data_IF_977619240002
#
_entry.id   IF_977619240002
#
_cell.length_a   1.000
_cell.length_b   1.000
_cell.length_c   1.000
_cell.angle_alpha   90.00
_cell.angle_beta   90.00
_cell.angle_gamma   90.00
#
_symmetry.space_group_name_H-M   'P 1'
#
loop_
_entity.id
_entity.type
_entity.pdbx_description
1 polymer ?
#
# COMPACT_ATOMS: atom_id res chain seq x y z
N UNK A 1 -8.98 17.89 12.06
CA UNK A 1 -9.49 17.93 10.98
C UNK A 1 -9.87 16.56 10.50
N UNK A 2 -10.82 16.23 10.70
CA UNK A 2 -11.68 14.99 10.72
C UNK A 2 -11.55 14.06 8.93
N UNK A 3 -10.67 13.17 8.95
CA UNK A 3 -10.49 12.75 7.46
C UNK A 3 -11.88 11.59 7.95
N UNK A 4 -13.09 11.39 7.88
CA UNK A 4 -14.04 10.48 7.26
C UNK A 4 -13.72 10.36 6.39
N UNK A 5 -13.07 9.43 5.53
CA UNK A 5 -12.26 8.98 4.12
C UNK A 5 -13.02 9.14 3.16
N UNK A 6 -14.21 9.70 2.70
CA UNK A 6 -15.34 9.96 1.47
C UNK A 6 -14.48 10.60 0.66
N UNK A 7 -13.33 11.03 0.86
CA UNK A 7 -12.04 11.85 -0.39
C UNK A 7 -11.17 11.05 -0.94
N UNK A 8 -11.14 10.89 -2.45
CA UNK A 8 -9.76 9.83 -2.48
C UNK A 8 -8.70 10.16 -2.57
N UNK A 9 -7.71 9.52 -2.19
CA UNK A 9 -6.36 9.45 -1.90
C UNK A 9 -5.53 9.52 -2.99
N UNK A 10 -4.28 10.15 -3.32
CA UNK A 10 -3.75 10.58 -4.54
C UNK A 10 -3.51 8.96 -4.63
N UNK A 11 -3.58 8.19 -6.14
CA UNK A 11 -3.32 7.14 -6.80
C UNK A 11 -2.46 7.35 -7.69
N UNK A 12 -0.81 6.47 -7.87
CA UNK A 12 -0.25 5.92 -8.65
C UNK A 12 -1.00 5.31 -10.05
N UNK A 13 0.08 5.35 -11.06
CA UNK A 13 -0.60 4.29 -12.00
C UNK A 13 -0.22 2.74 -11.44
N UNK A 14 -1.18 2.28 -11.96
CA UNK A 14 -1.96 0.72 -11.36
C UNK A 14 -1.59 -0.23 -12.62
N UNK A 15 -0.61 -0.51 -13.32
CA UNK A 15 -0.42 -1.13 -14.66
C UNK A 15 0.10 -2.32 -14.15
N UNK A 16 -0.41 -3.75 -14.72
CA UNK A 16 -0.76 -4.67 -14.25
C UNK A 16 -0.46 -5.74 -12.82
N UNK A 17 -1.49 -4.43 -11.89
CA UNK A 17 -2.07 -5.24 -10.75
C UNK A 17 -3.47 -5.39 -10.35
N UNK A 18 -3.91 -5.61 -11.64
CA UNK A 18 -5.28 -5.90 -11.72
C UNK A 18 -5.79 -7.66 -10.24
N UNK A 19 -5.14 -8.00 -11.05
CA UNK A 19 -5.60 -9.72 -10.51
C UNK A 19 -5.30 -9.11 -8.72
N UNK A 20 -3.83 -8.79 -8.23
CA UNK A 20 -3.76 -8.04 -7.06
C UNK A 20 -5.10 -7.64 -6.72
N UNK A 21 -5.56 -6.80 -7.08
CA UNK A 21 -6.89 -5.70 -6.29
C UNK A 21 -7.55 -6.87 -6.32
N UNK A 22 -8.12 -7.80 -7.20
CA UNK A 22 -9.23 -8.73 -7.54
C UNK A 22 -8.91 -9.69 -6.43
N UNK A 23 -7.76 -10.12 -6.06
CA UNK A 23 -8.20 -11.21 -4.80
C UNK A 23 -8.03 -10.46 -3.51
N UNK A 24 -7.77 -9.51 -3.20
CA UNK A 24 -8.04 -8.58 -2.39
C UNK A 24 -9.00 -8.32 -2.35
N UNK A 25 -9.94 -7.74 -3.30
CA UNK A 25 -11.23 -6.97 -3.61
C UNK A 25 -12.19 -8.72 -2.68
N UNK A 26 -12.01 -9.61 -3.47
CA UNK A 26 -12.64 -11.23 -3.52
C UNK A 26 -12.79 -11.02 -1.71
N UNK A 27 -11.48 -10.76 -0.90
CA UNK A 27 -11.38 -11.08 0.15
C UNK A 27 -12.36 -10.48 1.33
N UNK A 28 -12.00 -8.75 0.88
CA UNK A 28 -13.07 -8.00 1.39
C UNK A 28 -14.31 -7.93 1.30
N UNK A 29 -15.15 -8.89 0.84
CA UNK A 29 -16.04 -9.32 0.36
C UNK A 29 -16.79 -10.42 0.74
N UNK A 30 -15.68 -11.50 1.47
CA UNK A 30 -15.81 -12.41 2.47
C UNK A 30 -16.46 -12.48 3.57
N UNK A 31 -17.52 -13.06 3.96
CA UNK A 31 -17.66 -12.66 5.40
C UNK A 31 -16.92 -13.80 6.41
N UNK A 32 -16.38 -14.60 6.03
CA UNK A 32 -15.47 -15.35 6.75
C UNK A 32 -13.80 -15.25 7.10
N UNK A 33 -13.50 -13.61 6.26
CA UNK A 33 -12.36 -13.10 6.40
C UNK A 33 -12.54 -11.59 7.21
N UNK A 34 -11.51 -11.63 8.34
CA UNK A 34 -11.45 -10.60 8.83
C UNK A 34 -10.18 -10.02 8.44
N UNK A 35 -8.91 -10.39 8.69
CA UNK A 35 -8.01 -10.23 8.13
C UNK A 35 -6.96 -10.56 7.11
N UNK A 36 -7.04 -9.71 6.27
CA UNK A 36 -5.82 -9.83 5.15
C UNK A 36 -4.56 -9.34 5.25
N UNK A 37 -3.39 -10.17 4.94
CA UNK A 37 -2.14 -9.68 4.93
C UNK A 37 -1.68 -9.60 3.67
N UNK A 38 -0.92 -8.47 3.26
CA UNK A 38 -0.17 -8.13 1.76
C UNK A 38 1.73 -7.84 2.23
N UNK A 39 1.89 -8.98 1.62
CA UNK A 39 3.37 -8.61 1.63
C UNK A 39 3.88 -8.64 0.17
N UNK A 40 5.67 -7.77 0.54
CA UNK A 40 6.61 -7.92 -0.56
C UNK A 40 7.26 -7.14 -0.21
N UNK A 41 8.59 -7.46 -0.99
CA UNK A 41 9.42 -6.59 -1.20
C UNK A 41 9.56 -4.63 -0.89
N UNK A 42 10.79 -4.08 -0.57
CA UNK A 42 10.36 -2.64 -1.19
C UNK A 42 10.15 -2.43 -2.28
N UNK A 43 9.11 -1.20 -2.43
CA UNK A 43 9.41 -0.76 -3.75
C UNK A 43 8.44 -1.18 -4.59
N UNK A 44 7.56 -2.20 -4.27
CA UNK A 44 6.98 -3.33 -5.34
C UNK A 44 5.58 -2.92 -5.43
N UNK A 45 5.10 -1.86 -5.03
CA UNK A 45 3.53 -1.14 -5.34
C UNK A 45 2.47 -1.44 -4.09
N UNK A 46 2.82 -2.18 -2.98
CA UNK A 46 1.97 -2.18 -1.89
C UNK A 46 0.69 -1.54 -1.40
N UNK A 47 1.40 0.05 -0.95
CA UNK A 47 0.75 1.25 -0.74
C UNK A 47 -0.15 1.42 -2.00
N UNK A 48 0.75 1.55 -3.38
CA UNK A 48 -0.68 2.22 -4.48
C UNK A 48 -1.60 1.11 -4.55
N UNK A 49 -1.23 -0.41 -4.35
CA UNK A 49 -2.59 -1.44 -4.63
C UNK A 49 -3.58 -0.99 -3.33
N UNK A 50 -2.84 -0.65 -2.30
CA UNK A 50 -3.73 -0.81 -1.34
C UNK A 50 -4.72 1.09 -1.22
N UNK A 51 -4.15 1.67 -1.57
CA UNK A 51 -4.56 3.10 -2.04
C UNK A 51 -5.63 3.05 -3.29
N UNK A 52 -5.90 2.39 -4.29
CA UNK A 52 -6.63 2.20 -4.68
C UNK A 52 -7.56 0.81 -5.03
N UNK A 53 -7.88 0.54 -3.55
CA UNK A 53 -8.42 -0.39 -2.48
C UNK A 53 -9.19 0.65 -2.19
N UNK A 54 -8.45 1.26 -1.57
CA UNK A 54 -9.66 2.24 -0.01
C UNK A 54 -10.45 3.36 -0.78
N UNK A 55 -9.75 3.74 -2.62
CA UNK A 55 -10.83 4.47 -3.14
C UNK A 55 -11.68 3.76 -3.56
N UNK A 56 -11.32 2.61 -4.13
CA UNK A 56 -13.16 1.79 -4.23
C UNK A 56 -13.81 1.60 -3.28
N UNK A 57 -13.20 1.35 -2.27
CA UNK A 57 -14.32 1.24 -1.14
C UNK A 57 -15.12 2.41 -0.83
N UNK A 58 -14.12 3.73 -0.33
CA UNK A 58 -15.19 5.05 -0.77
C UNK A 58 -15.81 4.89 -1.39
N UNK A 59 -15.66 4.88 -2.86
CA UNK A 59 -16.80 4.98 -3.78
C UNK A 59 -18.06 3.64 -3.64
N UNK A 60 -18.13 2.44 -3.62
CA UNK A 60 -18.90 1.57 -4.03
C UNK A 60 -18.59 0.26 -2.62
N UNK A 61 -18.52 0.43 -1.50
CA UNK A 61 -18.84 -0.58 -0.24
C UNK A 61 -19.81 -0.45 0.50
N UNK A 62 -20.27 -1.89 1.06
CA UNK A 62 -21.37 -2.06 1.76
C UNK A 62 -20.59 -1.67 3.44
N UNK A 63 -19.42 -1.17 3.34
CA UNK A 63 -18.45 -0.79 4.62
C UNK A 63 -18.95 0.57 4.48
N UNK A 64 -19.44 1.47 6.17
CA UNK A 64 -19.82 2.75 6.42
C UNK A 64 -18.55 3.33 6.87
N UNK A 65 -17.77 2.58 7.29
CA UNK A 65 -16.38 3.60 7.36
C UNK A 65 -15.22 2.84 7.37
N UNK A 66 -14.10 3.76 6.22
CA UNK A 66 -12.95 3.42 5.68
C UNK A 66 -11.81 3.95 6.52
N UNK A 67 -11.05 3.63 7.44
CA UNK A 67 -10.20 4.23 8.30
C UNK A 67 -8.22 4.24 7.42
N UNK A 68 -7.62 4.30 7.06
CA UNK A 68 -6.29 4.50 6.52
C UNK A 68 -5.07 5.38 7.74
N UNK A 69 -4.33 3.86 7.99
CA UNK A 69 -3.42 4.63 8.81
C UNK A 69 -2.40 4.31 8.67
N UNK A 70 -1.08 5.25 7.94
CA UNK A 70 0.30 4.87 7.76
C UNK A 70 1.05 4.45 9.18
N UNK A 71 1.91 3.57 9.33
CA UNK A 71 2.27 3.12 10.22
C UNK A 71 3.92 3.37 10.48
N UNK A 72 4.72 4.31 10.65
CA UNK A 72 5.85 4.97 10.44
C UNK A 72 6.92 3.59 11.18
N UNK A 73 8.07 3.87 10.41
CA UNK A 73 8.62 2.52 11.24
C UNK A 73 9.36 3.66 12.52
N UNK A 74 9.81 2.27 12.62
CA UNK A 74 9.82 2.85 14.68
C UNK A 74 8.59 2.86 15.38
N UNK A 75 7.46 2.64 15.07
CA UNK A 75 6.19 3.01 15.54
C UNK A 75 6.20 1.59 16.92
N UNK A 76 5.75 2.29 18.17
CA UNK A 76 5.23 1.40 18.99
C UNK A 76 3.86 1.19 19.21
N UNK A 77 3.49 0.37 20.33
CA UNK A 77 1.86 -0.04 20.20
C UNK A 77 1.27 1.50 20.31
N UNK A 78 1.91 2.47 21.17
CA UNK A 78 0.91 3.60 21.82
C UNK A 78 0.67 4.69 20.31
N UNK A 79 2.05 4.87 19.51
CA UNK A 79 1.89 5.57 18.56
C UNK A 79 0.92 5.30 17.90
N UNK A 80 0.76 4.02 17.23
CA UNK A 80 -0.36 3.15 16.36
C UNK A 80 -1.50 3.53 16.81
N UNK A 81 -1.98 3.65 18.74
CA UNK A 81 -3.42 3.40 18.76
C UNK A 81 -3.60 5.35 18.88
N UNK A 82 -2.49 6.33 18.82
CA UNK A 82 -2.96 7.61 18.47
C UNK A 82 -3.16 7.35 16.96
N UNK A 83 -2.47 7.22 16.19
CA UNK A 83 -3.00 7.18 14.78
C UNK A 83 -4.31 6.79 14.92
N UNK A 84 -4.82 5.63 15.33
CA UNK A 84 -5.68 5.03 14.95
C UNK A 84 -7.64 5.95 15.38
N UNK A 85 -6.72 6.51 16.58
CA UNK A 85 -7.96 7.33 17.59
C UNK A 85 -8.21 8.09 16.81
N UNK A 86 -7.09 9.00 16.47
CA UNK A 86 -7.12 10.03 15.68
C UNK A 86 -8.43 10.40 14.13
N UNK A 87 -7.62 8.83 13.26
CA UNK A 87 -8.84 8.12 12.52
C UNK A 87 -10.24 8.06 12.81
N UNK A 88 -10.33 7.63 13.98
CA UNK A 88 -11.83 7.45 14.56
C UNK A 88 -12.09 8.38 15.43
N UNK A 89 -11.84 9.57 15.65
CA UNK A 89 -12.22 10.53 16.65
C UNK A 89 -12.22 10.52 17.50
N UNK A 90 -11.21 9.54 18.02
CA UNK A 90 -11.05 9.31 19.81
C UNK A 90 -9.98 10.07 20.19
N UNK A 91 -10.53 11.01 21.45
CA UNK A 91 -9.51 11.17 22.21
C UNK A 91 -8.69 9.74 23.60
N UNK A 92 -7.41 10.19 23.45
CA UNK A 92 -6.59 8.83 24.28
C UNK A 92 -5.85 9.97 24.79
N UNK A 93 -5.05 11.37 24.94
CA UNK A 93 -4.39 12.42 25.24
C UNK A 93 -4.16 12.44 26.85
N UNK A 94 -5.06 11.71 27.69
CA UNK A 94 -5.00 11.97 29.17
C UNK A 94 -5.06 10.28 29.64
N UNK A 95 -4.50 9.24 28.63
CA UNK A 95 -4.03 8.07 29.21
C UNK A 95 -3.15 7.27 28.45
N UNK A 96 -1.99 7.25 29.59
CA UNK A 96 -0.94 6.70 29.05
C UNK A 96 -0.88 5.17 29.48
N UNK A 97 -1.99 4.51 29.86
CA UNK A 97 -1.78 3.15 30.04
C UNK A 97 -2.23 2.17 28.18
N UNK A 98 -1.52 1.63 28.00
CA UNK A 98 -1.63 0.79 26.68
C UNK A 98 -2.83 -0.06 26.81
N UNK A 99 -3.32 -0.68 27.79
CA UNK A 99 -4.29 -1.48 28.17
C UNK A 99 -5.43 -0.95 27.95
N UNK A 100 -5.27 0.21 28.79
CA UNK A 100 -6.96 1.03 28.69
C UNK A 100 -7.36 1.36 27.62
N UNK A 101 -6.32 2.43 26.71
CA UNK A 101 -5.93 2.65 25.83
C UNK A 101 -6.59 1.96 24.45
N UNK A 102 -6.35 0.46 24.54
CA UNK A 102 -6.77 -0.56 23.92
C UNK A 102 -8.40 -1.05 24.00
N UNK A 103 -8.66 -0.87 25.22
CA UNK A 103 -10.00 -1.07 25.63
C UNK A 103 -10.86 0.17 24.98
N UNK A 104 -10.49 1.24 25.34
CA UNK A 104 -11.01 2.70 25.08
C UNK A 104 -11.19 2.37 23.73
N UNK A 105 -9.81 2.03 22.54
CA UNK A 105 -10.04 2.01 21.19
C UNK A 105 -11.36 0.77 21.01
N UNK A 106 -11.02 -0.20 21.07
CA UNK A 106 -12.08 -1.62 20.92
C UNK A 106 -13.41 -1.36 21.12
N UNK A 107 -13.69 -0.93 21.93
CA UNK A 107 -15.06 0.11 22.48
C UNK A 107 -15.18 1.03 21.42
N UNK A 108 -14.91 1.79 21.24
CA UNK A 108 -15.05 2.81 19.87
C UNK A 108 -14.77 2.02 18.39
N UNK A 109 -14.07 1.60 17.99
CA UNK A 109 -14.66 0.68 16.97
C UNK A 109 -15.75 0.06 16.78
N UNK A 110 -15.60 -0.69 17.81
CA UNK A 110 -17.44 -1.67 18.35
C UNK A 110 -18.50 -1.17 18.00
N UNK A 111 -18.59 0.36 18.08
CA UNK A 111 -19.60 1.54 17.39
C UNK A 111 -19.71 1.56 16.60
N UNK A 112 -18.63 1.67 15.55
CA UNK A 112 -18.83 1.95 14.23
C UNK A 112 -19.34 1.57 12.83
N UNK A 113 -20.54 0.00 13.74
CA UNK A 113 -20.84 -0.77 12.62
C UNK A 113 -20.23 -1.18 11.96
N UNK A 114 -19.86 -1.67 10.11
CA UNK A 114 -19.46 -2.37 9.42
C UNK A 114 -18.24 -1.26 8.94
N UNK A 115 -17.02 -1.66 9.02
CA UNK A 115 -15.47 -0.75 9.18
C UNK A 115 -14.60 -2.06 8.49
N UNK A 116 -13.78 -1.19 7.59
CA UNK A 116 -12.56 -1.57 7.46
C UNK A 116 -11.30 -1.03 7.70
N UNK A 117 -10.08 -1.26 8.33
CA UNK A 117 -9.07 -0.36 8.81
C UNK A 117 -7.99 -0.58 7.62
N UNK A 118 -7.37 0.10 6.80
CA UNK A 118 -6.64 -0.63 6.12
C UNK A 118 -4.89 0.28 7.04
N UNK A 119 -3.99 -0.05 7.41
CA UNK A 119 -2.58 -0.25 7.97
C UNK A 119 -1.23 -0.36 7.53
N UNK A 120 -0.86 0.47 6.43
CA UNK A 120 -0.07 0.29 5.58
C UNK A 120 1.33 0.45 6.07
N UNK A 121 2.66 -0.05 5.53
CA UNK A 121 3.81 -0.07 6.28
C UNK A 121 3.99 -0.69 7.54
N UNK A 122 3.23 -1.92 8.36
CA UNK A 122 3.42 -2.54 8.92
C UNK A 122 4.93 -3.00 9.32
N UNK A 123 5.61 -2.83 10.46
CA UNK A 123 6.96 -3.16 10.96
C UNK A 123 6.86 -4.48 11.61
N UNK A 124 7.32 -4.32 12.43
CA UNK A 124 7.76 -5.60 13.75
C UNK A 124 6.80 -5.42 14.95
N UNK A 125 5.70 -5.04 15.04
CA UNK A 125 4.83 -4.88 15.72
C UNK A 125 3.41 -5.96 15.80
N UNK A 126 2.94 -5.89 17.02
CA UNK A 126 1.83 -6.57 17.16
C UNK A 126 0.34 -5.72 17.65
N UNK A 127 -0.27 -6.20 16.72
CA UNK A 127 -1.55 -5.21 16.72
C UNK A 127 -2.36 -5.59 17.66
N UNK A 128 -2.33 -6.96 17.84
CA UNK A 128 -3.56 -7.16 19.08
C UNK A 128 -3.42 -6.86 19.87
N UNK A 129 -2.43 -6.14 20.68
CA UNK A 129 -2.20 -4.88 21.65
C UNK A 129 -2.66 -3.48 21.05
N UNK A 130 -2.97 -3.59 20.14
CA UNK A 130 -3.74 -1.79 19.58
C UNK A 130 -5.31 -2.00 20.26
N UNK A 131 -6.00 -3.06 20.00
CA UNK A 131 -6.79 -2.99 20.60
C UNK A 131 -8.55 -3.06 19.41
N UNK A 132 -7.56 -3.26 18.26
CA UNK A 132 -8.64 -3.79 17.05
C UNK A 132 -9.99 -4.46 17.44
N UNK A 133 -11.01 -4.59 17.10
CA UNK A 133 -11.80 -6.12 17.43
C UNK A 133 -11.43 -7.28 16.50
N UNK A 134 -11.08 -8.23 16.05
CA UNK A 134 -11.16 -9.65 15.88
C UNK A 134 -12.45 -10.49 15.40
N UNK A 135 -12.14 -10.55 14.33
CA UNK A 135 -13.29 -11.89 13.82
C UNK A 135 -14.91 -11.52 14.36
N UNK A 136 -15.15 -10.02 13.95
CA UNK A 136 -16.54 -9.70 14.32
C UNK A 136 -17.20 -9.12 12.38
N UNK A 137 -18.24 -9.81 12.44
CA UNK A 137 -18.96 -9.92 11.16
C UNK A 137 -18.85 -8.42 10.79
N UNK A 138 -18.60 -8.12 9.61
CA UNK A 138 -18.56 -6.87 9.11
C UNK A 138 -17.54 -5.79 9.07
N UNK A 139 -16.35 -6.36 10.29
CA UNK A 139 -15.04 -5.83 10.68
C UNK A 139 -13.97 -5.91 9.84
N UNK A 140 -13.41 -5.21 8.87
CA UNK A 140 -11.83 -5.88 8.22
C UNK A 140 -10.70 -5.06 8.51
N UNK A 141 -9.22 -5.97 8.83
CA UNK A 141 -8.32 -5.13 8.74
C UNK A 141 -7.43 -6.04 7.48
N UNK A 142 -7.19 -4.76 7.30
CA UNK A 142 -5.98 -4.97 5.88
C UNK A 142 -4.27 -4.07 6.38
N UNK A 143 -3.98 -5.36 6.58
CA UNK A 143 -2.26 -4.59 6.62
C UNK A 143 -1.50 -4.93 5.46
N UNK A 144 -0.50 -3.88 4.90
CA UNK A 144 0.84 -4.02 4.10
C UNK A 144 2.04 -4.24 5.05
N UNK A 145 2.68 -4.92 4.76
CA UNK A 145 4.82 -5.25 5.31
C UNK A 145 5.33 -5.93 4.35
N UNK A 146 6.32 -5.53 4.75
CA UNK A 146 7.73 -6.25 3.66
C UNK A 146 7.77 -7.41 3.96
N UNK A 147 7.14 -8.52 5.30
CA UNK A 147 7.68 -9.60 5.63
C UNK A 147 6.22 -10.27 6.17
N UNK A 148 6.47 -11.85 5.16
CA UNK A 148 5.30 -12.56 5.37
C UNK A 148 4.67 -13.00 7.22
N UNK A 149 6.20 -13.48 7.60
CA UNK A 149 6.00 -13.55 9.04
C UNK A 149 5.66 -13.03 9.59
N UNK A 150 5.20 -11.77 9.45
CA UNK A 150 4.52 -10.32 10.34
C UNK A 150 2.96 -10.53 10.17
N UNK A 151 2.59 -11.00 8.62
CA UNK A 151 1.23 -11.38 8.58
C UNK A 151 1.03 -12.18 9.32
N UNK A 152 1.66 -13.34 9.08
CA UNK A 152 1.16 -15.04 10.07
C UNK A 152 1.01 -14.33 11.39
N UNK A 153 1.92 -13.52 11.83
CA UNK A 153 1.92 -13.09 13.23
C UNK A 153 1.04 -12.32 13.82
N UNK A 154 0.07 -12.10 13.19
CA UNK A 154 -0.77 -10.72 13.20
C UNK A 154 -1.98 -11.75 12.69
N UNK A 155 -1.79 -12.97 12.78
CA UNK A 155 -2.86 -14.31 12.62
C UNK A 155 -4.57 -13.36 11.03
N UNK A 156 -3.34 -13.17 9.95
CA UNK A 156 -4.05 -13.12 8.80
C UNK A 156 -4.42 -14.41 8.20
N UNK A 157 -6.14 -14.30 8.14
CA UNK A 157 -6.31 -15.59 7.77
C UNK A 157 -6.03 -15.92 5.97
N UNK A 158 -5.92 -14.50 5.52
CA UNK A 158 -6.25 -14.00 3.73
C UNK A 158 -4.43 -13.52 3.84
N UNK A 159 -3.54 -14.03 2.88
CA UNK A 159 -2.20 -13.34 2.40
C UNK A 159 -1.69 -13.23 1.34
N UNK A 160 -1.99 -12.60 0.85
CA UNK A 160 -1.10 -11.69 -0.35
C UNK A 160 0.01 -11.52 -1.01
N UNK A 161 0.98 -11.90 -1.69
CA UNK A 161 2.25 -11.51 -1.86
C UNK A 161 2.05 -10.53 -3.39
N UNK A 162 2.62 -9.14 -3.17
CA UNK A 162 2.80 -9.01 -4.33
C UNK A 162 4.54 -9.10 -4.84
N UNK A 163 4.36 -9.31 -6.00
CA UNK A 163 5.30 -10.05 -6.94
C UNK A 163 6.09 -8.88 -7.80
N UNK A 164 7.18 -8.68 -8.24
CA UNK A 164 7.99 -7.70 -9.21
C UNK A 164 6.90 -7.74 -10.58
N UNK A 165 7.01 -6.74 -10.75
CA UNK A 165 6.39 -6.11 -12.35
C UNK A 165 6.93 -7.76 -13.32
N UNK A 166 6.44 -8.42 -14.29
CA UNK A 166 7.04 -9.12 -15.94
C UNK A 166 7.87 -7.65 -16.29
N UNK A 167 9.04 -8.02 -17.31
CA UNK A 167 9.74 -7.51 -17.69
C UNK A 167 8.84 -6.50 -18.70
N UNK A 168 7.81 -7.16 -19.32
CA UNK A 168 6.81 -6.80 -20.35
C UNK A 168 6.32 -5.56 -19.79
N UNK A 169 5.53 -5.73 -18.38
CA UNK A 169 4.68 -4.92 -17.77
C UNK A 169 5.59 -3.49 -16.95
N UNK A 170 6.94 -3.75 -16.60
CA UNK A 170 7.67 -3.31 -16.30
C UNK A 170 8.19 -2.08 -17.27
N UNK A 171 7.96 -2.47 -18.80
CA UNK A 171 8.46 -1.51 -19.65
C UNK A 171 7.55 -0.46 -20.04
N UNK A 172 5.94 -1.46 -20.11
CA UNK A 172 5.13 -0.54 -20.52
C UNK A 172 4.94 0.34 -19.35
N UNK A 173 4.65 0.49 -17.94
CA UNK A 173 4.72 1.52 -16.88
C UNK A 173 5.48 2.52 -17.55
N UNK A 174 7.20 2.03 -17.25
CA UNK A 174 8.32 3.07 -17.82
C UNK A 174 7.98 3.77 -18.86
N UNK A 175 7.25 3.03 -20.19
CA UNK A 175 6.78 4.07 -21.27
C UNK A 175 5.66 5.13 -21.12
N UNK A 176 4.90 4.35 -20.13
CA UNK A 176 3.64 5.60 -20.00
C UNK A 176 3.81 6.17 -19.47
N UNK A 177 5.36 6.68 -17.86
CA UNK A 177 5.44 7.37 -17.52
C UNK A 177 6.38 8.39 -18.15
N UNK A 178 6.48 8.41 -19.25
CA UNK A 178 7.27 9.24 -20.44
C UNK A 178 6.16 10.15 -21.03
N UNK A 179 4.92 9.67 -21.12
CA UNK A 179 4.12 10.17 -22.23
C UNK A 179 4.12 11.44 -22.61
N UNK A 180 3.96 11.49 -23.93
CA UNK A 180 3.41 12.25 -25.08
C UNK A 180 4.02 11.86 -25.94
N UNK A 181 5.20 11.43 -26.10
CA UNK A 181 5.95 11.69 -28.27
C UNK A 181 5.77 10.01 -28.47
N UNK A 182 5.62 10.55 -29.73
CA UNK A 182 5.89 9.28 -31.04
C UNK A 182 7.44 8.65 -30.47
N UNK A 183 7.21 7.46 -30.57
CA UNK A 183 8.56 6.51 -30.89
C UNK A 183 9.89 6.60 -30.35
N UNK A 184 10.08 6.29 -29.40
CA UNK A 184 11.82 6.54 -29.13
C UNK A 184 12.39 6.24 -30.36
N UNK A 185 13.79 6.74 -30.35
CA UNK A 185 14.58 6.64 -31.45
C UNK A 185 14.84 4.95 -30.93
N UNK A 186 15.72 3.67 -31.76
CA UNK A 186 16.30 2.85 -31.53
C UNK A 186 17.06 2.47 -30.65
N UNK A 187 17.59 3.55 -30.62
CA UNK A 187 19.04 3.40 -29.48
C UNK A 187 18.37 3.76 -27.94
N UNK A 188 17.25 4.79 -28.16
CA UNK A 188 16.73 5.10 -27.14
C UNK A 188 15.96 4.00 -26.37
N UNK A 189 15.71 3.26 -27.07
CA UNK A 189 14.24 2.02 -26.95
C UNK A 189 15.36 1.28 -26.30
N UNK A 190 16.64 0.51 -26.63
CA UNK A 190 17.54 -0.14 -26.37
C UNK A 190 17.75 -0.15 -25.07
N UNK A 191 18.13 1.49 -24.78
CA UNK A 191 18.71 1.78 -23.41
C UNK A 191 17.90 1.52 -22.52
N UNK A 192 16.17 2.28 -22.75
CA UNK A 192 15.11 1.87 -21.51
C UNK A 192 15.01 0.48 -21.50
N UNK A 193 15.26 -0.44 -22.52
CA UNK A 193 15.12 -2.19 -22.09
C UNK A 193 15.95 -2.33 -20.86
N UNK A 194 17.32 -1.94 -21.03
CA UNK A 194 18.21 -2.06 -20.24
C UNK A 194 17.94 -1.82 -18.75
N UNK A 195 17.84 -0.07 -18.68
CA UNK A 195 17.28 0.24 -17.99
C UNK A 195 15.71 -0.59 -17.04
N UNK A 196 15.37 -0.94 -17.43
CA UNK A 196 13.72 -1.34 -16.80
C UNK A 196 14.32 -3.27 -16.43
N UNK A 197 15.08 -3.46 -16.76
CA UNK A 197 15.94 -4.99 -16.98
C UNK A 197 16.60 -4.44 -15.72
N UNK A 198 17.23 -3.64 -15.14
CA UNK A 198 18.21 -3.39 -14.28
C UNK A 198 17.33 -2.41 -12.74
N UNK A 199 15.94 -2.02 -13.28
CA UNK A 199 14.91 -2.28 -11.66
C UNK A 199 14.48 -3.32 -11.55
N UNK A 200 14.70 -4.44 -11.84
CA UNK A 200 14.34 -5.71 -11.50
C UNK A 200 12.53 -5.58 -10.92
N UNK A 201 11.74 -5.22 -12.15
CA UNK A 201 10.37 -5.31 -12.33
C UNK A 201 9.79 -4.04 -10.69
N UNK A 202 10.44 -3.63 -9.87
CA UNK A 202 10.19 -2.99 -8.97
C UNK A 202 9.69 -1.28 -9.48
N UNK A 203 8.09 -1.59 -9.63
CA UNK A 203 7.25 0.27 -10.12
C UNK A 203 8.18 1.63 -9.04
N UNK A 204 8.75 1.60 -8.10
CA UNK A 204 8.97 2.74 -7.63
C UNK A 204 10.62 3.07 -8.41
N UNK A 205 11.17 2.22 -8.49
CA UNK A 205 12.62 2.51 -9.09
C UNK A 205 12.32 3.05 -11.00
N UNK A 206 11.40 1.94 -11.72
CA UNK A 206 11.07 2.58 -12.99
C UNK A 206 10.44 3.57 -12.85
N UNK A 207 9.67 4.32 -12.03
CA UNK A 207 9.20 5.60 -12.20
C UNK A 207 9.84 6.58 -11.83
N UNK A 208 10.70 6.60 -11.20
CA UNK A 208 11.53 7.29 -10.88
C UNK A 208 12.61 7.56 -11.88
N UNK A 209 12.83 6.52 -12.58
CA UNK A 209 14.15 6.90 -13.55
C UNK A 209 13.39 7.46 -14.76
N UNK A 210 11.85 6.37 -15.05
CA UNK A 210 11.20 7.38 -15.80
C UNK A 210 10.96 8.71 -16.07
N UNK A 211 10.47 9.00 -14.67
CA UNK A 211 9.90 11.00 -14.63
C UNK A 211 10.98 11.18 -14.45
N UNK A 212 12.53 11.27 -14.41
CA UNK A 212 13.87 12.25 -14.78
C UNK A 212 14.46 11.88 -16.01
N UNK A 213 14.41 11.25 -16.84
CA UNK A 213 14.08 10.82 -18.55
C UNK A 213 12.85 10.94 -19.05
N UNK A 214 11.94 11.79 -18.33
CA UNK A 214 10.78 12.26 -19.26
C UNK A 214 10.97 13.80 -19.53
N UNK A 215 10.79 13.61 -20.86
CA UNK A 215 11.39 15.08 -21.94
C UNK A 215 12.73 15.21 -22.67
N UNK A 216 13.40 14.29 -21.89
CA UNK A 216 14.70 13.96 -22.41
C UNK A 216 15.08 13.50 -23.79
N UNK A 217 15.89 14.26 -24.46
CA UNK A 217 16.04 13.74 -26.04
C UNK A 217 17.58 13.41 -25.89
N UNK A 218 18.61 14.22 -25.15
CA UNK A 218 20.09 14.00 -25.27
C UNK A 218 20.16 12.08 -25.16
N UNK A 219 20.98 11.58 -25.76
CA UNK A 219 21.30 9.86 -25.38
C UNK A 219 22.38 9.64 -24.50
N UNK A 220 23.02 10.61 -24.32
CA UNK A 220 23.63 10.54 -23.49
C UNK A 220 23.33 10.85 -22.08
N UNK A 221 22.20 11.77 -21.52
CA UNK A 221 21.51 10.99 -20.70
C UNK A 221 20.77 10.36 -20.46
N UNK A 222 20.60 9.39 -21.31
CA UNK A 222 20.25 7.56 -20.95
C UNK A 222 20.75 6.70 -20.52
N UNK A 223 22.42 7.04 -21.47
CA UNK A 223 23.54 6.40 -21.36
C UNK A 223 23.99 6.78 -19.46
N UNK A 224 23.88 7.71 -19.03
CA UNK A 224 24.17 8.40 -17.60
C UNK A 224 23.18 7.70 -16.97
N UNK A 225 21.60 7.83 -17.21
CA UNK A 225 20.85 7.18 -15.74
C UNK A 225 20.80 5.57 -16.20
N UNK A 226 21.25 5.36 -16.98
CA UNK A 226 21.51 3.48 -17.29
C UNK A 226 22.72 3.36 -15.92
N UNK A 227 23.95 4.20 -16.15
CA UNK A 227 24.98 3.39 -15.34
C UNK A 227 24.64 4.05 -13.83
N UNK A 228 24.13 4.63 -13.44
CA UNK A 228 23.61 5.07 -12.22
C UNK A 228 22.42 3.85 -11.40
N UNK A 229 21.77 3.73 -12.65
CA UNK A 229 20.55 2.30 -11.81
C UNK A 229 21.53 1.35 -11.70
N UNK A 230 22.66 1.22 -12.77
CA UNK A 230 23.26 -0.42 -12.28
C UNK A 230 24.40 -0.92 -11.09
N UNK A 231 24.39 0.61 -10.35
CA UNK A 231 25.25 1.16 -9.28
C UNK A 231 24.62 0.60 -7.98
N UNK A 232 23.32 0.45 -7.98
CA UNK A 232 22.31 0.76 -6.71
C UNK A 232 22.30 -0.88 -6.46
#
# INVERSE_FOLDING_TARGET
>A
MHLTSKEPLLTQILLGRESNMEAIWKWLNDPSVSRIGVYGVKGVGKTAILTHIQNALAKNSSFENVYWVSVIEQSDVQKLQDAIARQVGLNLSDEEDKIIRASKLHNALTKRGNFVIILDGVGRLFIDEVGIPNERKGCKLVLSTLLLRQCQRMNCQEIHEIKPLSHKQALELFKQKLSNRNTLGLETERIAEQIVEECEGLPLWILNVADRLRGVDDINEWRNALTEVTRV
#
